data_IF_062140116576
#
_entry.id   IF_062140116576
#
_cell.length_a   1.000
_cell.length_b   1.000
_cell.length_c   1.000
_cell.angle_alpha   90.00
_cell.angle_beta   90.00
_cell.angle_gamma   90.00
#
_symmetry.space_group_name_H-M   'P 1'
#
loop_
_entity.id
_entity.type
_entity.pdbx_description
1 polymer ?
#
# COMPACT_ATOMS: atom_id res chain seq x y z
N UNK A 1 12.14 -31.68 -11.46
CA UNK A 1 12.11 -31.19 -10.19
C UNK A 1 11.39 -30.07 -10.20
N UNK A 2 10.56 -29.30 -10.37
CA UNK A 2 9.97 -28.24 -10.94
C UNK A 2 10.10 -27.29 -9.71
N UNK A 3 11.04 -25.68 -10.36
CA UNK A 3 11.25 -25.55 -9.24
C UNK A 3 9.98 -24.74 -8.44
N UNK A 4 9.59 -24.60 -7.38
CA UNK A 4 8.65 -24.30 -6.59
C UNK A 4 8.27 -22.65 -6.64
N UNK A 5 7.22 -21.97 -6.87
CA UNK A 5 7.23 -21.03 -7.08
C UNK A 5 7.37 -20.29 -6.04
N UNK A 6 8.76 -19.84 -5.66
CA UNK A 6 9.13 -18.59 -4.92
C UNK A 6 8.08 -17.34 -4.52
N UNK A 7 6.94 -18.28 -3.62
CA UNK A 7 6.66 -17.16 -2.53
C UNK A 7 7.37 -15.59 -2.42
N UNK A 8 7.03 -14.58 -3.21
CA UNK A 8 7.79 -13.45 -3.21
C UNK A 8 7.27 -13.40 -1.64
N UNK A 9 7.58 -13.08 -0.22
CA UNK A 9 6.86 -13.01 1.03
C UNK A 9 7.28 -11.52 1.18
N UNK A 10 6.31 -10.80 0.81
CA UNK A 10 5.92 -9.18 0.58
C UNK A 10 5.84 -8.51 2.43
N UNK A 11 7.50 -8.19 2.54
CA UNK A 11 7.54 -7.24 3.64
C UNK A 11 6.74 -5.98 3.57
N UNK A 12 5.68 -5.67 4.26
CA UNK A 12 5.02 -4.05 4.16
C UNK A 12 5.83 -3.13 5.78
N UNK A 13 6.40 -2.91 6.17
CA UNK A 13 6.90 -1.20 6.61
C UNK A 13 5.70 -0.72 7.13
N UNK A 14 4.92 0.22 8.00
CA UNK A 14 4.30 1.09 8.57
C UNK A 14 5.58 1.97 9.14
N UNK A 15 5.84 2.89 8.53
CA UNK A 15 6.38 4.14 9.81
C UNK A 15 5.71 4.62 10.84
N UNK A 16 6.60 5.00 11.76
CA UNK A 16 5.66 5.38 13.08
C UNK A 16 4.85 6.31 12.93
N UNK A 17 5.20 7.44 12.10
CA UNK A 17 4.04 8.73 11.39
C UNK A 17 3.03 8.09 10.87
N UNK A 18 3.05 7.25 10.11
CA UNK A 18 1.57 6.15 9.38
C UNK A 18 1.08 5.96 10.46
N UNK A 19 1.18 5.32 11.87
CA UNK A 19 0.48 4.31 12.71
C UNK A 19 0.06 5.60 13.74
N UNK A 20 0.83 6.46 14.11
CA UNK A 20 0.36 7.54 14.80
C UNK A 20 -0.98 7.98 14.48
N UNK A 21 -0.74 8.50 12.42
CA UNK A 21 -1.94 8.71 12.10
C UNK A 21 -3.16 8.11 11.96
N UNK A 22 -3.09 6.72 12.31
CA UNK A 22 -3.59 5.66 11.67
C UNK A 22 -4.46 5.88 13.01
N UNK A 23 -3.95 5.90 14.21
CA UNK A 23 -4.25 5.64 15.76
C UNK A 23 -5.30 6.75 16.05
N UNK A 24 -4.84 8.33 15.72
CA UNK A 24 -5.72 9.59 15.50
C UNK A 24 -6.87 9.33 14.95
N UNK A 25 -7.02 8.56 13.84
CA UNK A 25 -8.03 8.71 13.20
C UNK A 25 -8.88 7.16 13.46
N UNK A 26 -8.75 6.58 14.23
CA UNK A 26 -9.01 5.45 14.69
C UNK A 26 -9.71 4.14 13.87
N UNK A 27 -8.56 4.29 13.01
CA UNK A 27 -8.72 3.14 11.46
C UNK A 27 -7.29 1.99 12.00
N UNK A 28 -7.63 1.08 11.26
CA UNK A 28 -6.90 -0.44 11.69
C UNK A 28 -6.97 -0.88 10.61
N UNK A 29 -7.73 -0.32 9.42
CA UNK A 29 -7.53 -0.93 8.13
C UNK A 29 -6.88 0.41 7.12
N UNK A 30 -6.14 -0.43 6.23
CA UNK A 30 -5.96 0.17 5.10
C UNK A 30 -5.95 -0.66 3.93
N UNK A 31 -6.36 0.23 2.40
CA UNK A 31 -5.48 -0.62 1.13
C UNK A 31 -4.80 0.51 0.22
N UNK A 32 -4.16 -0.35 -0.32
CA UNK A 32 -3.20 0.05 -1.64
C UNK A 32 -3.06 -0.61 -2.82
N UNK A 33 -4.12 0.92 -3.64
CA UNK A 33 -5.03 0.70 -5.22
C UNK A 33 -3.97 1.79 -5.93
N UNK A 34 -3.59 1.04 -7.08
CA UNK A 34 -3.29 1.88 -8.35
C UNK A 34 -4.04 2.94 -8.50
N UNK A 35 -3.41 3.61 -8.96
CA UNK A 35 -4.15 5.05 -9.43
C UNK A 35 -4.17 4.65 -11.03
N UNK A 36 -5.68 4.73 -11.03
CA UNK A 36 -5.90 5.15 -12.72
C UNK A 36 -6.62 6.57 -12.75
N UNK A 37 -6.05 7.36 -13.53
CA UNK A 37 -6.13 8.50 -14.01
C UNK A 37 -6.44 8.29 -15.18
N UNK A 38 -7.83 9.00 -15.75
CA UNK A 38 -8.87 8.43 -16.51
C UNK A 38 -7.88 9.57 -17.85
N UNK A 39 -7.07 10.19 -17.76
CA UNK A 39 -5.69 10.97 -18.76
C UNK A 39 -4.77 10.64 -18.87
N UNK A 40 -4.33 10.47 -19.91
CA UNK A 40 -3.33 8.99 -20.85
C UNK A 40 -1.39 9.39 -20.67
N UNK A 41 -1.65 9.75 -19.45
CA UNK A 41 0.16 10.02 -18.99
C UNK A 41 0.54 9.38 -17.63
N UNK A 42 -0.06 8.88 -17.21
CA UNK A 42 0.68 8.22 -16.04
C UNK A 42 2.16 7.46 -16.18
N UNK A 43 2.98 7.80 -15.52
CA UNK A 43 4.42 6.81 -16.01
C UNK A 43 4.56 5.45 -14.90
N UNK A 44 4.70 4.84 -15.69
CA UNK A 44 4.72 3.63 -14.89
C UNK A 44 5.18 3.27 -13.19
N UNK A 45 6.09 4.77 -12.65
CA UNK A 45 6.42 4.67 -11.46
C UNK A 45 5.61 5.35 -10.80
N UNK A 46 4.47 5.86 -10.69
CA UNK A 46 3.31 6.39 -10.27
C UNK A 46 3.14 5.99 -8.99
N UNK A 47 3.33 6.34 -8.03
CA UNK A 47 3.11 5.58 -6.46
C UNK A 47 1.35 5.11 -6.54
N UNK A 48 1.18 3.62 -5.55
CA UNK A 48 0.05 3.91 -5.41
C UNK A 48 -1.02 4.57 -4.75
N UNK A 49 -1.76 4.85 -4.77
CA UNK A 49 -2.93 5.34 -3.48
C UNK A 49 -2.74 4.57 -2.46
N UNK A 50 -2.77 5.13 -1.11
CA UNK A 50 -2.80 4.47 0.26
C UNK A 50 -4.37 5.14 0.65
N UNK A 51 -5.27 4.78 1.38
CA UNK A 51 -6.77 4.95 1.37
C UNK A 51 -6.77 4.06 2.62
N UNK A 52 -7.37 4.80 3.92
CA UNK A 52 -8.20 4.51 5.13
C UNK A 52 -9.15 3.57 4.80
N UNK A 53 -9.42 2.36 5.52
CA UNK A 53 -10.36 1.55 5.66
C UNK A 53 -10.20 0.15 4.75
N UNK A 54 -11.41 -0.67 4.45
CA UNK A 54 -11.57 -1.87 4.08
C UNK A 54 -11.71 -1.05 1.86
N UNK A 55 -11.40 -1.90 1.11
CA UNK A 55 -11.83 -2.03 0.10
C UNK A 55 -13.17 -1.91 -0.56
N UNK A 56 -13.82 -1.75 -1.23
CA UNK A 56 -15.04 -2.06 -1.77
C UNK A 56 -14.97 -3.37 -2.23
N UNK A 57 -14.04 -3.80 -2.93
CA UNK A 57 -14.26 -5.61 -3.44
C UNK A 57 -12.99 -6.00 -2.74
N UNK A 58 -13.09 -6.74 -1.94
CA UNK A 58 -12.18 -7.89 -1.29
C UNK A 58 -11.37 -8.58 -1.76
N UNK A 59 -12.00 -9.12 -2.89
CA UNK A 59 -11.44 -10.16 -4.01
C UNK A 59 -10.25 -9.81 -4.55
N UNK A 60 -10.64 -8.49 -4.85
CA UNK A 60 -9.33 -8.03 -5.87
C UNK A 60 -8.00 -7.38 -5.14
N UNK A 61 -8.08 -8.02 -3.83
CA UNK A 61 -6.67 -7.43 -3.05
C UNK A 61 -5.96 -8.90 -2.31
N UNK A 62 -5.00 -8.89 -1.87
CA UNK A 62 -3.72 -9.03 -1.17
C UNK A 62 -4.38 -8.97 0.60
N UNK A 63 -4.12 -9.77 1.16
CA UNK A 63 -4.59 -9.55 2.53
C UNK A 63 -3.31 -9.37 3.81
N UNK A 64 -2.71 -8.67 3.87
CA UNK A 64 -1.72 -8.55 5.10
C UNK A 64 -1.85 -8.13 6.27
N UNK A 65 -1.19 -8.77 7.39
CA UNK A 65 -0.99 -8.76 8.55
C UNK A 65 -0.04 -7.60 9.27
N UNK A 66 -0.12 -6.52 9.44
CA UNK A 66 1.29 -5.65 10.38
C UNK A 66 0.83 -5.22 11.36
N UNK A 67 1.63 -5.50 12.38
CA UNK A 67 1.69 -4.80 13.61
C UNK A 67 0.50 -4.07 13.85
N UNK A 68 -1.07 -5.09 14.16
CA UNK A 68 -2.19 -4.57 14.25
C UNK A 68 -3.29 -3.86 13.22
N UNK A 69 -2.52 -3.70 11.91
CA UNK A 69 -2.98 -3.02 11.36
C UNK A 69 -3.30 -4.36 9.73
N UNK A 70 -4.56 -4.32 9.39
CA UNK A 70 -4.69 -4.86 8.15
C UNK A 70 -4.80 -4.01 7.05
N UNK A 71 -3.61 -4.64 5.85
CA UNK A 71 -2.99 -3.71 4.82
C UNK A 71 -3.88 -4.69 3.72
N UNK A 72 -4.66 -4.54 2.82
CA UNK A 72 -5.42 -4.80 1.25
C UNK A 72 -4.35 -4.40 0.17
N UNK A 73 -4.04 -5.11 -0.10
CA UNK A 73 -2.87 -5.01 -1.40
C UNK A 73 -3.64 -5.65 -2.92
N UNK A 74 -3.78 -4.44 -3.97
CA UNK A 74 -4.15 -4.55 -4.98
C UNK A 74 -3.64 -5.40 -5.63
N UNK A 75 -3.94 -6.73 -6.11
CA UNK A 75 -3.17 -7.83 -6.62
C UNK A 75 -2.94 -7.57 -8.08
N UNK A 76 -3.49 -6.37 -8.96
CA UNK A 76 -3.06 -5.45 -9.81
C UNK A 76 -1.57 -4.99 -10.17
N UNK A 77 -1.19 -4.78 -8.59
CA UNK A 77 -0.14 -4.21 -8.88
C UNK A 77 0.96 -5.10 -8.67
N UNK A 78 2.17 -4.46 -8.93
CA UNK A 78 3.62 -5.18 -9.24
C UNK A 78 4.30 -5.60 -8.05
N UNK A 79 4.20 -6.73 -7.08
CA UNK A 79 4.49 -7.10 -6.19
C UNK A 79 5.93 -6.59 -5.78
N UNK A 80 6.25 -6.20 -4.69
CA UNK A 80 7.56 -5.95 -4.14
C UNK A 80 7.75 -6.61 -3.38
N UNK A 81 9.18 -7.10 -2.85
CA UNK A 81 9.97 -7.55 -1.79
C UNK A 81 9.67 -6.98 -0.82
N UNK A 82 9.72 -5.23 -0.98
CA UNK A 82 9.46 -4.47 0.46
C UNK A 82 8.44 -3.56 0.07
N UNK A 83 7.61 -2.68 0.97
CA UNK A 83 7.31 -1.61 0.67
C UNK A 83 6.65 -0.96 2.60
N UNK A 84 7.19 0.07 2.03
CA UNK A 84 6.90 1.32 2.82
C UNK A 84 6.20 2.23 2.79
N UNK A 85 4.88 2.29 3.87
CA UNK A 85 3.82 2.91 4.05
C UNK A 85 4.26 4.29 5.19
N UNK A 86 4.04 5.34 4.71
CA UNK A 86 4.58 6.67 5.69
C UNK A 86 3.25 7.64 5.00
N UNK A 87 3.27 8.74 5.88
CA UNK A 87 2.32 9.68 5.69
C UNK A 87 2.86 11.19 5.02
N UNK A 88 2.72 12.25 4.22
CA UNK A 88 2.80 13.17 3.82
C UNK A 88 1.54 14.51 4.47
N UNK A 89 2.17 15.15 4.29
CA UNK A 89 0.98 16.45 4.90
C UNK A 89 1.33 17.01 6.09
N UNK A 90 0.20 18.03 6.62
CA UNK A 90 0.62 18.18 8.36
C UNK A 90 -0.99 18.81 9.06
N UNK A 91 -1.08 18.49 9.56
CA UNK A 91 -2.63 18.60 9.86
C UNK A 91 -3.77 17.72 9.42
N UNK A 92 -4.97 18.96 8.86
CA UNK A 92 -5.90 17.99 8.33
C UNK A 92 -5.32 17.47 6.44
N UNK A 93 -4.46 17.90 6.15
CA UNK A 93 -4.09 17.37 4.92
C UNK A 93 -3.05 16.52 4.50
N UNK A 94 -2.98 15.99 6.21
CA UNK A 94 -2.38 14.27 6.15
C UNK A 94 -2.91 13.19 5.55
N UNK A 95 -2.03 12.77 4.86
CA UNK A 95 -2.32 11.04 3.96
C UNK A 95 -1.47 10.51 3.88
N UNK A 96 -1.92 8.88 3.95
CA UNK A 96 -0.98 7.98 3.99
C UNK A 96 -0.38 7.98 2.57
N UNK A 97 1.08 7.68 1.82
CA UNK A 97 1.26 7.18 0.98
C UNK A 97 2.87 6.14 0.93
N UNK A 98 2.92 5.36 0.22
CA UNK A 98 4.20 5.09 -0.79
C UNK A 98 5.51 5.23 -0.48
N UNK A 99 6.46 5.48 -0.03
CA UNK A 99 7.41 6.11 -0.14
C UNK A 99 8.93 5.58 -1.06
N UNK A 100 8.70 4.38 -0.86
CA UNK A 100 10.10 3.84 -1.63
C UNK A 100 9.34 2.82 -2.72
N UNK A 101 8.34 3.45 -3.78
CA UNK A 101 7.72 3.23 -4.96
C UNK A 101 8.63 3.62 -5.97
N UNK A 102 9.53 2.85 -6.27
CA UNK A 102 10.75 2.65 -7.57
C UNK A 102 10.59 1.49 -8.22
N UNK A 103 10.32 1.76 -9.39
CA UNK A 103 9.80 0.13 -10.60
C UNK A 103 11.92 0.51 -10.90
N UNK A 104 12.63 -0.82 -10.52
CA UNK A 104 13.56 -0.98 -11.15
C UNK A 104 13.68 -2.49 -12.14
N UNK A 105 13.91 -1.75 -13.55
CA UNK A 105 13.57 -3.00 -14.61
C UNK A 105 15.12 -3.48 -14.49
#
# INVERSE_FOLDING_TARGET
MDPKPMSIDMTINITQKAREFLQKTKKNKLYIKRMVLTECCIPLSTPPAVRKGSPRKLENFYEFYVEGITVYYDRDLIRKAELTIDTKGFGWSEQLMVTDWVIRY
#
